data_IF_767248847657
#
_entry.id   IF_767248847657
#
_cell.length_a   1.000
_cell.length_b   1.000
_cell.length_c   1.000
_cell.angle_alpha   90.00
_cell.angle_beta   90.00
_cell.angle_gamma   90.00
#
_symmetry.space_group_name_H-M   'P 1'
#
loop_
_entity.id
_entity.type
_entity.pdbx_description
1 polymer ?
#
# COMPACT_ATOMS: atom_id res chain seq x y z
N UNK A 1 -0.09 -60.34 -11.13
CA UNK A 1 0.95 -60.74 -10.56
C UNK A 1 2.04 -59.78 -10.04
N UNK A 2 1.27 -60.26 -8.68
CA UNK A 2 2.23 -60.49 -7.54
C UNK A 2 3.43 -59.41 -7.06
N UNK A 3 3.39 -59.11 -6.47
CA UNK A 3 3.11 -59.46 -4.42
C UNK A 3 4.15 -59.05 -3.69
N UNK A 4 4.07 -58.08 -2.78
CA UNK A 4 4.89 -58.82 -1.76
C UNK A 4 6.17 -58.42 -1.60
N UNK A 5 6.66 -57.90 -0.70
CA UNK A 5 7.18 -58.10 0.74
C UNK A 5 7.56 -57.02 1.78
N UNK A 6 6.36 -56.61 2.66
CA UNK A 6 6.62 -56.14 4.17
C UNK A 6 7.97 -57.49 4.86
N UNK A 7 8.76 -57.00 5.69
CA UNK A 7 9.12 -57.11 7.03
C UNK A 7 10.65 -56.67 7.74
N UNK A 8 10.24 -56.23 8.40
CA UNK A 8 10.72 -56.52 9.86
C UNK A 8 12.47 -55.91 10.11
N UNK A 9 12.73 -54.94 10.48
CA UNK A 9 13.83 -55.42 12.00
C UNK A 9 13.96 -54.20 12.91
N UNK A 10 13.75 -55.01 14.08
CA UNK A 10 13.94 -54.01 15.76
C UNK A 10 15.08 -54.13 16.05
N UNK A 11 15.35 -52.98 17.33
CA UNK A 11 16.06 -53.39 18.15
C UNK A 11 17.52 -53.27 18.14
N UNK A 12 17.81 -52.62 18.75
CA UNK A 12 19.36 -52.72 19.99
C UNK A 12 19.53 -51.72 20.87
N UNK A 13 19.67 -51.61 22.01
CA UNK A 13 19.90 -50.51 22.86
C UNK A 13 21.21 -50.99 23.61
N UNK A 14 21.59 -49.95 23.74
CA UNK A 14 22.71 -50.03 24.46
C UNK A 14 23.37 -48.73 25.14
N UNK A 15 23.26 -47.88 26.11
CA UNK A 15 24.36 -47.33 26.94
C UNK A 15 25.38 -47.79 27.78
N UNK A 16 26.57 -47.47 27.92
CA UNK A 16 26.37 -46.38 29.09
C UNK A 16 27.89 -45.41 28.58
N UNK A 17 27.34 -44.21 29.88
CA UNK A 17 28.64 -43.63 30.50
C UNK A 17 29.85 -43.07 30.11
N UNK A 18 30.38 -41.46 30.02
CA UNK A 18 31.27 -41.57 31.10
C UNK A 18 31.49 -39.83 30.79
N UNK A 19 31.91 -38.88 31.83
CA UNK A 19 31.74 -37.72 31.78
C UNK A 19 33.02 -36.76 31.23
N UNK A 20 32.78 -36.33 31.04
CA UNK A 20 33.68 -34.90 30.57
C UNK A 20 33.30 -33.15 30.66
N UNK A 21 33.30 -32.57 31.51
CA UNK A 21 33.01 -31.21 31.49
C UNK A 21 34.41 -30.54 30.74
N UNK A 22 33.74 -29.54 29.52
CA UNK A 22 34.16 -28.95 28.85
C UNK A 22 33.11 -27.62 29.73
N UNK A 23 34.12 -26.89 30.25
CA UNK A 23 33.51 -25.18 30.24
C UNK A 23 34.18 -24.27 29.52
N UNK A 24 33.01 -23.96 28.51
CA UNK A 24 33.25 -23.17 27.24
C UNK A 24 31.96 -22.39 27.09
N UNK A 25 32.46 -21.41 27.90
CA UNK A 25 31.37 -19.96 28.12
C UNK A 25 31.11 -19.52 26.03
N UNK A 26 30.06 -19.95 26.21
CA UNK A 26 28.88 -19.30 24.78
C UNK A 26 28.04 -18.01 25.27
N UNK A 27 28.55 -17.04 25.33
CA UNK A 27 28.21 -15.80 25.20
C UNK A 27 26.98 -15.91 24.06
N UNK A 28 25.84 -15.84 24.62
CA UNK A 28 24.37 -15.84 23.59
C UNK A 28 24.57 -14.33 23.74
N UNK A 29 24.28 -13.56 22.51
CA UNK A 29 24.29 -11.78 22.34
C UNK A 29 22.72 -12.29 22.16
N UNK A 30 22.17 -11.82 23.42
CA UNK A 30 20.91 -11.69 23.33
C UNK A 30 20.70 -10.39 23.44
N UNK A 31 21.29 -9.59 22.58
CA UNK A 31 21.10 -8.03 22.02
C UNK A 31 19.90 -7.49 21.19
N UNK A 32 19.18 -8.22 20.55
CA UNK A 32 18.19 -8.02 19.83
C UNK A 32 16.81 -7.99 20.30
N UNK A 33 16.28 -8.90 21.13
CA UNK A 33 15.02 -9.00 21.58
C UNK A 33 15.04 -7.79 22.74
N UNK A 34 15.64 -7.26 23.66
CA UNK A 34 15.62 -6.34 24.90
C UNK A 34 15.73 -5.17 23.66
N UNK A 35 15.85 -4.71 22.98
CA UNK A 35 15.75 -3.67 22.42
C UNK A 35 14.60 -3.24 21.61
N UNK A 36 14.01 -4.32 21.53
CA UNK A 36 12.59 -3.91 20.33
C UNK A 36 11.47 -4.01 21.49
N UNK A 37 12.15 -4.80 22.75
CA UNK A 37 10.89 -4.53 24.23
C UNK A 37 10.85 -3.28 23.98
N UNK A 38 12.21 -2.50 24.35
CA UNK A 38 11.58 -0.95 24.59
C UNK A 38 11.62 -0.06 23.94
N UNK A 39 11.54 -0.28 22.82
CA UNK A 39 10.75 0.53 21.88
C UNK A 39 9.14 0.60 21.91
N UNK A 40 8.67 -0.76 22.14
CA UNK A 40 7.13 -1.19 22.46
C UNK A 40 6.97 -0.64 23.51
N UNK A 41 7.52 -0.37 24.63
CA UNK A 41 7.38 0.14 26.24
C UNK A 41 7.63 1.71 26.16
N UNK A 42 8.63 2.25 25.26
CA UNK A 42 8.30 3.89 24.75
C UNK A 42 6.89 4.50 24.20
N UNK A 43 6.32 3.71 23.10
CA UNK A 43 5.44 3.57 22.68
C UNK A 43 4.13 3.63 23.64
N UNK A 44 3.97 2.75 24.37
CA UNK A 44 3.25 2.60 25.38
C UNK A 44 3.21 3.39 26.71
N UNK A 45 4.44 4.05 26.74
CA UNK A 45 4.85 4.86 27.88
C UNK A 45 4.26 6.20 27.80
N UNK A 46 3.99 6.59 26.18
CA UNK A 46 3.57 7.96 25.81
C UNK A 46 2.10 7.93 26.22
N UNK A 47 1.33 6.88 26.13
CA UNK A 47 -0.06 6.57 25.86
C UNK A 47 -0.57 7.33 27.02
N UNK A 48 -0.26 6.90 28.43
CA UNK A 48 -1.16 7.09 29.43
C UNK A 48 -0.90 8.75 30.17
N UNK A 49 -0.19 9.37 29.73
CA UNK A 49 -0.27 10.84 29.96
C UNK A 49 -1.35 11.32 29.59
N UNK A 50 -2.54 11.01 29.39
CA UNK A 50 -3.32 12.00 28.43
C UNK A 50 -5.05 11.24 28.75
N UNK A 51 -5.33 10.50 30.14
CA UNK A 51 -6.79 10.62 29.43
C UNK A 51 -7.45 11.61 30.43
N UNK A 52 -7.44 12.62 29.67
CA UNK A 52 -8.63 13.63 30.48
C UNK A 52 -9.77 13.74 29.27
N UNK A 53 -10.90 12.91 29.78
CA UNK A 53 -12.43 13.34 29.46
C UNK A 53 -12.60 14.19 27.89
N UNK A 54 -12.57 13.28 27.27
CA UNK A 54 -13.25 13.61 25.65
C UNK A 54 -15.00 13.40 25.83
N UNK A 55 -15.62 15.05 26.29
CA UNK A 55 -16.80 15.36 26.03
C UNK A 55 -17.32 14.89 24.46
N UNK A 56 -18.18 13.96 24.28
CA UNK A 56 -18.50 13.81 22.94
C UNK A 56 -19.28 14.47 22.18
N UNK A 57 -18.70 14.72 21.42
CA UNK A 57 -18.52 15.85 20.21
C UNK A 57 -19.86 15.23 19.61
N UNK A 58 -21.17 15.89 19.28
CA UNK A 58 -22.10 15.72 18.30
C UNK A 58 -22.37 15.98 17.03
N UNK A 59 -21.41 16.41 16.46
CA UNK A 59 -21.23 16.66 15.17
C UNK A 59 -20.00 15.01 14.56
N UNK A 60 -20.61 14.14 14.25
CA UNK A 60 -20.54 12.88 13.64
C UNK A 60 -20.42 13.62 11.73
N UNK A 61 -19.46 13.37 11.41
CA UNK A 61 -19.47 13.65 9.81
C UNK A 61 -20.60 12.67 8.90
N UNK A 62 -21.35 13.46 8.23
CA UNK A 62 -22.65 12.39 7.74
C UNK A 62 -22.22 11.53 7.24
N UNK A 63 -22.83 10.27 7.91
CA UNK A 63 -22.86 9.00 7.49
C UNK A 63 -23.26 8.42 5.85
N UNK A 64 -22.16 8.21 5.04
CA UNK A 64 -21.82 7.51 3.99
C UNK A 64 -22.51 6.82 4.07
N UNK A 65 -24.24 6.63 3.85
CA UNK A 65 -25.28 5.53 3.32
C UNK A 65 -24.63 5.63 2.04
N UNK A 66 -23.79 4.37 1.37
CA UNK A 66 -23.87 3.63 0.17
C UNK A 66 -24.43 2.61 0.71
N UNK A 67 -25.59 2.12 -0.50
CA UNK A 67 -26.07 1.01 -0.35
C UNK A 67 -25.59 -0.02 -0.23
N UNK A 68 -25.12 -0.80 1.30
CA UNK A 68 -24.45 -1.74 2.42
C UNK A 68 -25.41 -2.68 2.78
N UNK A 69 -25.01 -4.10 2.10
CA UNK A 69 -25.30 -5.16 3.04
C UNK A 69 -24.43 -5.23 4.26
N UNK A 70 -25.48 -4.84 5.34
CA UNK A 70 -25.11 -4.73 6.21
C UNK A 70 -25.93 -5.55 7.49
N UNK A 71 -25.91 -6.32 8.62
CA UNK A 71 -26.34 -7.17 9.38
C UNK A 71 -25.73 -6.45 11.04
N UNK A 72 -26.66 -5.92 12.05
CA UNK A 72 -26.73 -4.88 12.95
C UNK A 72 -27.59 -5.72 14.26
N UNK A 73 -26.89 -5.48 15.36
CA UNK A 73 -27.44 -5.78 16.41
C UNK A 73 -27.72 -4.94 17.07
N UNK A 74 -29.78 -4.75 17.69
CA UNK A 74 -30.65 -4.20 18.39
C UNK A 74 -29.94 -2.73 19.11
N UNK A 75 -28.39 -3.88 19.84
CA UNK A 75 -27.94 -2.59 20.59
C UNK A 75 -26.66 -1.68 19.86
N UNK A 76 -26.53 -1.68 18.71
CA UNK A 76 -25.41 -1.58 17.51
C UNK A 76 -24.14 -1.83 17.87
N UNK A 77 -23.75 -2.85 18.94
CA UNK A 77 -22.89 -3.24 19.46
C UNK A 77 -21.83 -4.19 17.98
N UNK A 78 -22.69 -4.95 17.54
CA UNK A 78 -22.30 -5.79 16.84
C UNK A 78 -22.73 -5.78 15.47
N UNK A 79 -21.43 -5.15 14.43
CA UNK A 79 -22.38 -5.12 13.31
C UNK A 79 -21.54 -6.30 12.28
N UNK A 80 -21.99 -6.48 11.50
CA UNK A 80 -21.13 -7.44 9.98
C UNK A 80 -21.76 -6.34 8.51
N UNK A 81 -20.66 -6.00 8.28
CA UNK A 81 -20.81 -5.68 6.56
C UNK A 81 -20.46 -6.05 5.34
N UNK A 82 -21.10 -6.64 4.05
CA UNK A 82 -20.20 -7.58 3.19
C UNK A 82 -20.10 -6.55 2.28
N UNK A 83 -19.31 -5.78 1.34
CA UNK A 83 -19.00 -4.98 0.39
C UNK A 83 -17.85 -5.66 -0.58
N UNK A 84 -17.42 -4.48 -1.32
CA UNK A 84 -16.38 -5.51 -2.59
C UNK A 84 -16.44 -4.49 -3.48
N UNK A 85 -15.71 -4.98 -4.59
CA UNK A 85 -15.98 -4.05 -6.25
C UNK A 85 -15.19 -5.43 -6.99
N UNK A 86 -15.80 -5.00 -8.44
CA UNK A 86 -14.86 -5.93 -9.33
C UNK A 86 -14.51 -4.84 -10.71
N UNK A 87 -13.69 -4.69 -10.69
CA UNK A 87 -13.25 -3.86 -11.94
C UNK A 87 -12.45 -4.85 -13.22
N UNK A 88 -13.19 -4.48 -14.30
CA UNK A 88 -12.74 -5.09 -15.57
C UNK A 88 -11.95 -3.78 -15.96
N UNK A 89 -10.91 -4.50 -17.05
CA UNK A 89 -9.90 -3.47 -17.67
C UNK A 89 -9.75 -3.89 -19.19
N UNK A 90 -9.69 -2.75 -19.81
CA UNK A 90 -9.17 -3.27 -21.40
C UNK A 90 -8.23 -2.10 -20.97
N UNK A 91 -6.68 -3.04 -21.88
CA UNK A 91 -5.46 -2.49 -21.89
C UNK A 91 -4.98 -2.19 -23.54
N UNK A 92 -4.73 -1.55 -23.71
CA UNK A 92 -4.04 -1.42 -25.33
C UNK A 92 -2.46 -0.57 -25.70
N UNK A 93 -1.70 -0.66 -26.01
CA UNK A 93 -0.41 -0.42 -26.01
C UNK A 93 -0.67 0.32 -27.72
N UNK A 94 -0.09 1.54 -27.53
CA UNK A 94 -0.25 2.41 -28.81
C UNK A 94 0.83 2.89 -29.35
N UNK A 95 0.94 2.40 -30.57
CA UNK A 95 2.31 2.27 -31.20
C UNK A 95 3.64 1.10 -30.36
N UNK A 96 3.53 0.22 -30.33
CA UNK A 96 4.14 -0.92 -29.96
C UNK A 96 5.36 -1.34 -30.65
N UNK A 97 6.37 -0.89 -31.42
CA UNK A 97 7.23 -1.39 -32.14
C UNK A 97 7.82 -2.51 -31.69
N UNK A 98 7.95 -2.43 -30.26
CA UNK A 98 8.97 -3.26 -29.81
C UNK A 98 7.97 -4.59 -28.84
N UNK A 99 6.64 -4.74 -29.60
CA UNK A 99 5.79 -5.91 -29.19
C UNK A 99 6.00 -6.12 -27.88
N UNK A 100 6.39 -5.27 -26.47
CA UNK A 100 6.84 -5.60 -25.23
C UNK A 100 5.67 -5.35 -24.44
N UNK A 101 3.89 -5.08 -24.89
CA UNK A 101 2.99 -4.90 -23.99
C UNK A 101 1.78 -5.63 -25.34
N UNK A 102 0.94 -6.75 -24.80
CA UNK A 102 0.27 -7.39 -25.29
C UNK A 102 -1.71 -7.06 -24.89
N UNK A 103 -2.06 -6.32 -25.70
CA UNK A 103 -3.06 -5.64 -26.18
C UNK A 103 -4.24 -6.45 -25.50
N UNK A 104 -5.12 -6.14 -24.03
CA UNK A 104 -5.65 -7.57 -23.14
C UNK A 104 -6.83 -6.76 -22.93
N UNK A 105 -8.32 -7.59 -22.64
CA UNK A 105 -8.91 -7.58 -21.82
C UNK A 105 -8.37 -8.11 -19.92
N UNK A 106 -8.99 -8.22 -19.20
CA UNK A 106 -8.61 -8.82 -17.86
C UNK A 106 -9.73 -7.77 -16.82
N UNK A 107 -9.76 -9.02 -16.19
CA UNK A 107 -10.41 -8.81 -14.95
C UNK A 107 -9.00 -8.54 -13.69
N UNK A 108 -8.82 -7.17 -13.83
CA UNK A 108 -8.01 -6.37 -12.89
C UNK A 108 -8.37 -6.72 -11.38
N UNK A 109 -8.98 -6.51 -11.06
CA UNK A 109 -9.34 -6.98 -9.22
C UNK A 109 -10.88 -7.78 -9.13
N UNK A 110 -11.02 -8.46 -8.13
CA UNK A 110 -12.55 -8.88 -7.97
C UNK A 110 -12.32 -9.15 -6.22
N UNK A 111 -12.76 -8.05 -5.76
CA UNK A 111 -12.95 -8.46 -3.84
C UNK A 111 -14.00 -8.35 -3.44
N UNK A 112 -14.13 -9.14 -2.28
CA UNK A 112 -14.70 -9.18 -1.40
C UNK A 112 -14.71 -8.91 -0.11
N UNK A 113 -14.81 -8.14 0.57
CA UNK A 113 -14.76 -6.82 1.53
C UNK A 113 -15.29 -7.67 2.80
N UNK A 114 -15.47 -8.21 3.90
CA UNK A 114 -16.15 -8.11 5.25
C UNK A 114 -15.12 -7.30 6.36
N UNK A 115 -16.49 -6.27 6.86
CA UNK A 115 -15.96 -5.45 7.51
C UNK A 115 -16.74 -5.41 8.75
N UNK A 116 -16.59 -5.22 10.05
CA UNK A 116 -17.49 -4.71 11.43
C UNK A 116 -16.68 -4.33 12.35
N UNK A 117 -18.09 -4.22 13.42
CA UNK A 117 -17.71 -4.20 14.72
C UNK A 117 -18.27 -5.16 16.18
N UNK A 118 -17.13 -5.72 16.78
CA UNK A 118 -17.63 -6.69 17.62
C UNK A 118 -17.60 -5.96 19.22
N UNK A 119 -18.40 -6.47 19.93
CA UNK A 119 -18.45 -5.90 21.41
C UNK A 119 -18.33 -4.86 21.82
N UNK A 120 -18.35 -3.05 20.83
CA UNK A 120 -18.07 -2.17 20.73
C UNK A 120 -16.95 -1.79 20.38
N UNK A 121 -16.22 -2.27 20.98
CA UNK A 121 -14.44 -1.84 20.77
C UNK A 121 -13.81 -2.48 20.03
N UNK A 122 -13.92 -3.61 19.63
CA UNK A 122 -13.77 -4.13 18.65
C UNK A 122 -14.08 -4.20 16.99
N UNK A 123 -12.68 -3.97 15.74
CA UNK A 123 -12.90 -4.01 14.87
C UNK A 123 -12.39 -4.48 14.03
N UNK A 124 -13.49 -5.69 12.94
CA UNK A 124 -12.29 -6.06 11.96
C UNK A 124 -12.43 -5.71 10.41
N UNK A 125 -11.23 -6.37 9.65
CA UNK A 125 -11.37 -5.77 8.40
C UNK A 125 -10.66 -6.80 7.94
N UNK A 126 -11.37 -7.15 6.46
CA UNK A 126 -10.65 -8.84 5.65
C UNK A 126 -11.46 -8.20 4.34
N UNK A 127 -9.71 -8.02 3.29
CA UNK A 127 -10.40 -7.62 1.92
C UNK A 127 -9.67 -9.01 1.17
N UNK A 128 -10.30 -9.91 0.27
CA UNK A 128 -9.43 -10.72 -0.58
C UNK A 128 -10.13 -10.54 -1.92
N UNK A 129 -8.78 -10.68 -2.41
CA UNK A 129 -8.93 -10.89 -4.05
C UNK A 129 -8.88 -12.00 -4.83
N UNK A 130 -9.85 -12.27 -5.68
CA UNK A 130 -10.33 -13.46 -6.69
C UNK A 130 -9.48 -13.23 -8.08
N UNK A 131 -8.65 -12.12 -8.40
CA UNK A 131 -8.95 -11.73 -9.70
C UNK A 131 -7.15 -12.47 -10.25
N UNK A 132 -7.25 -12.82 -11.43
CA UNK A 132 -6.15 -13.25 -12.15
C UNK A 132 -6.00 -15.38 -11.83
N UNK A 133 -6.88 -15.88 -11.63
CA UNK A 133 -7.17 -17.16 -10.98
C UNK A 133 -6.47 -17.37 -9.85
N UNK A 134 -6.18 -16.60 -8.67
CA UNK A 134 -5.42 -16.59 -7.79
C UNK A 134 -6.45 -16.26 -6.61
N UNK A 135 -6.24 -16.52 -5.68
CA UNK A 135 -6.67 -16.25 -4.31
C UNK A 135 -5.98 -15.40 -3.42
N UNK A 136 -5.99 -14.04 -3.30
CA UNK A 136 -4.43 -13.46 -2.86
C UNK A 136 -5.23 -12.78 -1.12
N UNK A 137 -5.17 -12.75 -0.33
CA UNK A 137 -5.46 -12.30 0.98
C UNK A 137 -4.86 -10.86 0.97
N UNK A 138 -5.39 -9.90 0.96
CA UNK A 138 -4.72 -8.33 1.08
C UNK A 138 -4.72 -7.86 1.90
N UNK A 139 -5.69 -7.89 2.66
CA UNK A 139 -5.90 -7.23 4.03
C UNK A 139 -6.55 -8.43 5.37
N UNK A 140 -6.41 -8.38 6.09
CA UNK A 140 -7.00 -9.30 7.51
C UNK A 140 -6.31 -8.89 8.89
N UNK A 141 -7.38 -7.81 9.34
CA UNK A 141 -6.89 -7.38 10.90
C UNK A 141 -8.29 -6.96 11.29
N UNK A 142 -7.86 -6.90 13.55
CA UNK A 142 -8.49 -6.24 14.05
C UNK A 142 -8.02 -5.44 15.00
N UNK A 143 -9.27 -4.19 15.14
CA UNK A 143 -9.00 -3.02 15.46
C UNK A 143 -9.20 -3.25 17.26
N UNK A 144 -8.94 -2.72 17.90
CA UNK A 144 -9.22 -2.36 19.57
C UNK A 144 -9.25 -0.86 19.36
N UNK A 145 -10.17 -0.06 19.40
CA UNK A 145 -10.38 1.26 19.66
C UNK A 145 -10.64 1.65 21.23
N UNK A 146 -9.56 2.25 21.62
CA UNK A 146 -10.38 2.82 22.75
C UNK A 146 -10.63 3.91 23.12
N UNK A 147 -10.01 4.99 21.69
CA UNK A 147 -10.66 6.27 21.91
C UNK A 147 -9.68 6.57 20.07
N UNK A 148 -10.69 8.02 19.61
CA UNK A 148 -10.29 8.26 18.46
C UNK A 148 -8.50 8.76 18.39
N UNK A 149 -8.13 9.19 19.50
CA UNK A 149 -6.53 9.09 19.95
C UNK A 149 -5.60 7.45 19.93
N UNK A 150 -6.49 6.84 20.13
CA UNK A 150 -5.60 5.51 20.39
C UNK A 150 -6.30 4.33 19.12
N UNK A 151 -5.68 3.69 18.48
CA UNK A 151 -6.44 2.41 18.31
C UNK A 151 -5.25 1.76 18.25
N UNK A 152 -5.41 0.08 18.46
CA UNK A 152 -4.68 -0.84 18.26
C UNK A 152 -4.78 -1.84 17.62
N UNK A 153 -4.15 -2.14 16.30
CA UNK A 153 -4.22 -2.99 15.25
C UNK A 153 -3.38 -3.85 15.01
N UNK A 154 -4.07 -5.18 14.78
CA UNK A 154 -2.63 -6.47 14.75
C UNK A 154 -3.48 -6.76 13.53
N UNK A 155 -2.97 -7.51 12.77
CA UNK A 155 -2.71 -8.40 11.84
C UNK A 155 -2.16 -7.71 10.05
N UNK A 156 -2.63 -8.45 8.99
CA UNK A 156 -2.01 -8.37 7.44
C UNK A 156 -2.89 -6.81 6.79
N UNK A 157 -1.98 -5.44 7.05
CA UNK A 157 -2.35 -4.44 6.45
C UNK A 157 -1.83 -4.02 5.73
N UNK A 158 -2.02 -2.54 4.88
CA UNK A 158 -1.35 -1.47 4.42
C UNK A 158 -0.01 -0.83 5.52
N UNK A 159 1.24 -1.13 5.15
CA UNK A 159 2.15 -0.28 5.86
C UNK A 159 1.51 1.05 5.59
N UNK A 160 2.00 1.83 7.14
CA UNK A 160 1.88 3.68 7.26
C UNK A 160 3.11 4.39 6.36
N UNK A 161 3.07 4.14 4.92
CA UNK A 161 4.05 5.05 4.88
C UNK A 161 4.05 5.92 3.12
N UNK A 162 3.36 4.88 2.32
CA UNK A 162 3.18 5.42 1.04
C UNK A 162 1.37 6.34 1.22
N UNK A 163 1.11 7.63 0.61
CA UNK A 163 -0.02 8.05 0.04
C UNK A 163 -0.78 7.53 -0.46
N UNK A 164 -0.18 7.00 -1.95
CA UNK A 164 -1.04 6.62 -3.03
C UNK A 164 -1.23 4.84 -2.30
N UNK A 165 -0.44 4.68 -2.23
CA UNK A 165 -0.50 3.19 -1.27
C UNK A 165 -1.58 3.08 -0.61
N UNK A 166 -2.12 4.13 0.46
CA UNK A 166 -3.15 4.25 1.65
C UNK A 166 -4.27 4.36 1.12
N UNK A 167 -4.14 4.69 -0.30
CA UNK A 167 -5.67 5.18 -0.75
C UNK A 167 -6.31 4.04 -1.03
N UNK A 168 -8.16 4.17 -0.97
CA UNK A 168 -8.66 2.33 -1.44
C UNK A 168 -8.79 2.36 -2.87
N UNK A 169 -8.37 1.80 -2.94
CA UNK A 169 -8.78 1.23 -4.99
C UNK A 169 -9.46 1.46 -5.31
N UNK A 170 -10.50 1.36 -5.13
CA UNK A 170 -12.00 1.32 -5.85
C UNK A 170 -12.31 3.75 -5.51
N UNK A 171 -11.43 4.25 -5.01
CA UNK A 171 -11.01 5.72 -5.27
C UNK A 171 -10.37 6.16 -5.79
N UNK A 172 -9.30 5.72 -6.44
CA UNK A 172 -8.31 6.01 -7.06
C UNK A 172 -8.67 6.64 -8.16
N UNK A 173 -7.48 7.80 -8.50
CA UNK A 173 -8.41 8.63 -9.28
C UNK A 173 -7.81 7.66 -10.92
N UNK A 174 -6.36 7.44 -10.91
CA UNK A 174 -6.17 6.60 -12.32
C UNK A 174 -6.28 5.16 -11.92
N UNK A 175 -6.29 4.34 -13.06
CA UNK A 175 -6.36 2.88 -13.12
C UNK A 175 -5.29 2.22 -12.36
N UNK A 176 -4.30 2.79 -12.71
CA UNK A 176 -2.94 2.23 -11.74
C UNK A 176 -2.16 3.04 -11.06
N UNK A 177 -1.77 2.62 -9.90
CA UNK A 177 -1.12 3.02 -8.81
C UNK A 177 0.34 3.84 -9.28
N UNK A 178 0.89 5.11 -8.96
CA UNK A 178 1.96 5.76 -9.33
C UNK A 178 3.45 5.05 -9.46
N UNK A 179 4.23 5.48 -10.13
CA UNK A 179 5.92 5.17 -10.11
C UNK A 179 6.26 5.20 -8.37
N UNK A 180 6.04 6.17 -7.77
CA UNK A 180 6.21 6.05 -6.42
C UNK A 180 6.40 5.00 -5.83
N UNK A 181 4.94 4.01 -6.08
CA UNK A 181 4.55 2.79 -5.09
C UNK A 181 5.60 1.83 -5.29
N UNK A 182 6.85 1.49 -6.86
CA UNK A 182 7.98 0.38 -7.00
C UNK A 182 9.05 0.40 -5.52
N UNK A 183 9.05 2.25 -4.76
CA UNK A 183 9.83 2.42 -4.22
C UNK A 183 9.05 2.44 -2.90
N UNK A 184 8.01 1.67 -2.69
CA UNK A 184 7.34 1.81 -1.21
C UNK A 184 6.53 0.64 -1.07
N UNK A 185 7.21 0.39 0.52
CA UNK A 185 6.01 -1.08 0.65
C UNK A 185 4.53 -0.82 0.68
N UNK A 186 3.91 -2.44 0.29
CA UNK A 186 2.71 -2.15 0.36
C UNK A 186 1.93 -2.37 1.10
N UNK A 187 1.93 -3.98 1.66
CA UNK A 187 1.50 -4.50 2.77
C UNK A 187 2.26 -5.60 3.68
N UNK A 188 1.86 -5.35 5.35
CA UNK A 188 2.88 -5.65 5.89
C UNK A 188 1.78 -6.32 6.92
N UNK A 189 2.52 -7.75 7.78
CA UNK A 189 1.65 -8.20 8.73
C UNK A 189 2.80 -7.65 10.22
N UNK A 190 1.66 -7.12 11.59
CA UNK A 190 2.40 -6.50 12.26
C UNK A 190 1.24 -6.34 13.12
N UNK A 191 2.15 -5.30 14.18
CA UNK A 191 1.50 -4.29 14.90
C UNK A 191 1.45 -2.69 14.82
N UNK A 192 0.46 -2.17 14.69
CA UNK A 192 0.21 -0.59 15.01
C UNK A 192 -0.89 0.26 15.84
N UNK A 193 0.15 1.05 16.39
CA UNK A 193 -1.08 2.30 16.44
C UNK A 193 -0.96 3.48 15.96
N UNK A 194 -2.02 3.59 15.90
CA UNK A 194 -2.75 5.06 15.33
C UNK A 194 -3.50 5.59 16.08
N UNK A 195 -3.82 6.61 15.21
CA UNK A 195 -4.89 8.00 15.86
C UNK A 195 -5.00 9.12 15.50
N UNK A 196 -5.98 9.96 15.68
CA UNK A 196 -6.45 11.49 15.55
C UNK A 196 -6.00 12.33 16.83
N UNK A 197 -5.27 13.41 16.68
CA UNK A 197 -4.70 13.96 18.05
C UNK A 197 -5.95 15.03 17.48
N UNK A 198 -5.76 16.54 18.52
CA UNK A 198 -6.35 17.74 18.34
C UNK A 198 -7.69 18.02 17.65
N UNK A 199 -8.60 16.96 17.84
CA UNK A 199 -9.58 17.05 16.86
C UNK A 199 -9.65 16.73 15.77
N UNK A 200 -8.76 16.11 14.91
CA UNK A 200 -7.96 15.76 13.89
C UNK A 200 -7.37 16.29 12.97
N UNK A 201 -6.52 17.49 13.66
CA UNK A 201 -5.66 18.28 13.36
C UNK A 201 -4.57 17.33 12.96
N UNK A 202 -3.83 16.36 14.08
CA UNK A 202 -2.55 15.31 13.41
C UNK A 202 -2.89 14.21 13.51
N UNK A 203 -3.15 13.43 12.26
CA UNK A 203 -3.12 11.82 12.36
C UNK A 203 -2.02 11.35 12.25
N UNK A 204 -1.40 9.99 12.93
CA UNK A 204 -0.26 9.08 13.24
C UNK A 204 -0.27 7.93 13.23
N UNK A 205 0.68 7.26 12.90
CA UNK A 205 0.66 6.14 12.72
C UNK A 205 2.15 5.94 13.26
N UNK A 206 2.10 4.39 13.59
CA UNK A 206 3.63 3.79 14.32
C UNK A 206 3.29 2.49 14.05
N UNK A 207 3.98 0.85 13.51
CA UNK A 207 4.19 -0.19 13.01
C UNK A 207 5.31 -0.49 13.00
N UNK A 208 5.15 -1.58 13.63
CA UNK A 208 5.99 -2.83 13.77
C UNK A 208 5.65 -4.01 12.88
N UNK A 209 6.46 -4.51 12.02
CA UNK A 209 5.75 -5.16 10.91
C UNK A 209 7.01 -6.38 10.41
N UNK A 210 6.66 -7.44 9.82
CA UNK A 210 7.99 -8.42 8.62
C UNK A 210 8.81 -7.43 7.87
N UNK A 211 8.59 -6.29 7.32
CA UNK A 211 9.01 -5.28 6.65
C UNK A 211 9.32 -6.07 5.16
N UNK A 212 8.47 -5.75 4.00
CA UNK A 212 8.33 -6.32 2.63
C UNK A 212 9.50 -5.46 1.57
N UNK A 213 9.84 -5.94 1.00
CA UNK A 213 11.23 -5.32 -0.24
C UNK A 213 9.74 -4.24 -0.59
N UNK A 214 10.25 -3.27 -1.79
CA UNK A 214 10.38 -2.16 -2.23
C UNK A 214 9.01 -2.83 -2.97
N UNK A 215 7.84 -2.21 -3.36
CA UNK A 215 6.64 -2.57 -4.18
C UNK A 215 5.91 -3.76 -3.65
N UNK A 216 6.04 -4.64 -2.89
CA UNK A 216 5.71 -5.58 -2.65
C UNK A 216 5.00 -6.38 -0.82
N UNK A 217 4.60 -6.84 -0.97
CA UNK A 217 3.78 -7.22 0.42
C UNK A 217 4.71 -8.27 1.20
N UNK A 218 4.80 -8.35 2.41
CA UNK A 218 5.42 -9.56 3.09
C UNK A 218 3.87 -10.35 3.57
N UNK A 219 4.04 -12.27 3.29
CA UNK A 219 3.13 -12.74 3.48
C UNK A 219 4.06 -13.26 5.00
N UNK A 220 5.12 -13.98 4.75
CA UNK A 220 6.20 -14.00 6.11
C UNK A 220 7.46 -13.52 6.14
N UNK A 221 8.07 -13.26 7.48
CA UNK A 221 9.61 -12.83 7.51
C UNK A 221 10.35 -13.68 6.96
N UNK A 222 11.69 -12.97 6.14
CA UNK A 222 12.46 -13.84 5.59
C UNK A 222 13.59 -13.86 6.21
N UNK A 223 13.59 -12.65 7.92
CA UNK A 223 15.00 -12.66 9.13
C UNK A 223 14.31 -12.54 9.77
N UNK A 224 14.73 -12.61 11.23
CA UNK A 224 14.42 -12.45 12.13
C UNK A 224 14.46 -10.91 13.07
N UNK A 225 14.61 -9.94 11.79
CA UNK A 225 14.77 -8.32 12.23
C UNK A 225 13.12 -8.19 11.29
N UNK A 226 12.50 -6.74 11.95
CA UNK A 226 11.41 -6.36 11.67
C UNK A 226 11.62 -4.99 11.69
N UNK A 227 11.32 -4.41 10.53
CA UNK A 227 10.99 -2.96 10.06
C UNK A 227 10.10 -2.34 11.05
N UNK A 228 10.44 -0.94 11.29
CA UNK A 228 9.56 0.09 12.03
C UNK A 228 9.81 0.92 11.36
N UNK A 229 7.81 1.46 11.01
CA UNK A 229 7.40 2.59 10.53
C UNK A 229 6.50 3.78 11.03
N UNK A 230 6.74 4.74 10.73
CA UNK A 230 6.30 6.01 11.57
C UNK A 230 5.87 7.15 10.38
N UNK A 231 4.63 7.34 11.06
CA UNK A 231 3.62 8.66 9.91
C UNK A 231 2.66 9.55 10.37
N UNK A 232 3.04 10.76 10.31
CA UNK A 232 2.76 11.81 10.89
C UNK A 232 2.07 12.52 9.74
N UNK A 233 0.60 13.36 9.74
CA UNK A 233 -0.05 13.77 9.38
C UNK A 233 -0.41 15.24 9.63
N UNK A 234 -0.48 16.22 9.08
CA UNK A 234 -1.05 17.48 9.70
C UNK A 234 -1.54 18.43 9.17
N UNK A 235 -3.18 18.92 9.56
CA UNK A 235 -4.31 19.68 8.85
C UNK A 235 -3.90 21.07 10.19
N UNK A 236 -3.68 21.77 9.75
CA UNK A 236 -3.06 22.98 10.17
C UNK A 236 -4.70 23.81 10.59
N UNK A 237 -5.64 23.87 9.53
CA UNK A 237 -6.76 24.39 9.10
C UNK A 237 -8.27 23.55 9.62
N UNK A 238 -8.19 22.15 9.82
CA UNK A 238 -9.20 21.14 10.06
C UNK A 238 -10.17 21.89 11.07
N UNK A 239 -9.77 22.18 12.26
CA UNK A 239 -11.13 23.07 12.90
C UNK A 239 -11.57 24.37 12.71
N UNK A 240 -11.22 24.81 11.41
CA UNK A 240 -12.28 26.04 10.81
C UNK A 240 -12.52 25.17 9.40
N UNK A 241 -13.63 24.78 9.82
CA UNK A 241 -14.55 24.37 8.00
C UNK A 241 -15.11 25.08 6.74
N UNK A 242 -14.82 26.45 7.27
CA UNK A 242 -15.04 26.93 6.42
C UNK A 242 -13.85 27.77 5.82
N UNK A 243 -12.44 27.25 6.33
CA UNK A 243 -11.36 27.80 5.42
C UNK A 243 -11.31 27.07 4.31
N UNK A 244 -10.47 28.24 3.41
CA UNK A 244 -10.24 27.65 1.95
C UNK A 244 -9.39 26.35 2.29
N UNK A 245 -8.54 26.22 2.91
CA UNK A 245 -7.31 25.01 3.19
C UNK A 245 -7.68 24.01 4.22
N UNK A 246 -9.21 24.33 4.88
CA UNK A 246 -9.32 23.02 5.87
C UNK A 246 -9.21 21.82 5.54
N UNK A 247 -8.90 21.05 4.18
CA UNK A 247 -8.70 19.78 4.10
C UNK A 247 -7.23 19.75 3.68
N UNK A 248 -6.87 20.87 3.41
CA UNK A 248 -5.64 20.61 2.95
C UNK A 248 -4.34 19.76 4.69
N UNK A 249 -3.75 18.81 3.71
CA UNK A 249 -2.74 18.12 4.99
C UNK A 249 -1.61 18.00 4.36
N UNK A 250 -0.54 18.07 5.09
CA UNK A 250 0.78 17.66 5.00
C UNK A 250 2.20 16.53 6.11
N UNK A 251 2.60 16.10 5.78
CA UNK A 251 3.30 15.01 6.53
C UNK A 251 4.27 14.54 5.90
N UNK A 252 4.67 13.21 6.62
CA UNK A 252 5.80 12.60 6.44
C UNK A 252 5.76 11.12 6.96
N UNK A 253 6.20 10.47 6.26
CA UNK A 253 6.58 8.76 6.74
C UNK A 253 7.87 8.55 6.43
N UNK A 254 8.02 7.51 7.15
CA UNK A 254 9.43 6.91 7.62
C UNK A 254 9.20 5.52 7.91
N UNK A 255 10.28 4.80 7.46
CA UNK A 255 10.65 3.41 7.53
C UNK A 255 12.11 2.85 7.80
N UNK A 256 12.09 1.95 8.59
CA UNK A 256 13.58 1.33 8.59
C UNK A 256 13.20 0.07 9.29
N UNK A 257 14.77 -0.56 8.50
CA UNK A 257 14.77 -2.22 9.36
C UNK A 257 16.12 -2.67 8.93
N UNK A 258 16.00 -4.25 8.69
CA UNK A 258 17.41 -5.30 8.08
C UNK A 258 16.13 -5.94 7.47
N UNK A 259 16.63 -6.11 5.89
CA UNK A 259 16.45 -6.83 4.93
C UNK A 259 17.37 -8.06 4.89
N UNK A 260 16.27 -9.33 3.95
CA UNK A 260 17.26 -9.80 3.53
C UNK A 260 16.64 -10.50 2.70
N UNK A 261 16.61 -11.51 1.52
CA UNK A 261 16.11 -11.67 0.48
C UNK A 261 15.79 -10.93 -0.93
N UNK A 262 15.05 -11.32 -1.26
CA UNK A 262 14.70 -11.01 -2.70
C UNK A 262 14.97 -9.01 -2.78
N UNK A 263 14.51 -9.30 -4.18
CA UNK A 263 15.09 -7.32 -4.33
C UNK A 263 13.89 -6.75 -5.54
N UNK A 264 13.21 -5.66 -5.31
CA UNK A 264 12.47 -5.37 -6.44
C UNK A 264 12.91 -5.30 -7.74
N UNK A 265 11.52 -5.88 -8.50
CA UNK A 265 11.41 -5.07 -9.65
C UNK A 265 10.33 -3.64 -10.06
N UNK A 266 11.22 -2.94 -11.00
CA UNK A 266 10.25 -1.93 -10.98
C UNK A 266 9.33 -1.76 -11.75
N UNK A 267 7.91 -1.87 -12.31
CA UNK A 267 6.98 -1.96 -13.32
C UNK A 267 6.53 -0.49 -13.98
N UNK A 268 6.91 -0.45 -15.43
CA UNK A 268 6.13 0.93 -15.41
C UNK A 268 4.51 0.77 -15.18
N UNK A 269 3.56 1.95 -15.26
CA UNK A 269 2.33 1.99 -15.64
C UNK A 269 1.98 1.03 -16.25
N UNK A 270 2.25 0.78 -17.47
CA UNK A 270 1.96 -0.67 -18.54
C UNK A 270 2.06 -1.78 -18.02
N UNK A 271 2.78 -1.86 -16.64
CA UNK A 271 3.02 -3.06 -16.01
C UNK A 271 4.32 -3.90 -16.61
N UNK A 272 5.00 -3.02 -17.09
CA UNK A 272 6.70 -3.88 -17.90
C UNK A 272 7.47 -3.63 -17.22
N UNK A 273 7.87 -4.55 -16.69
CA UNK A 273 9.80 -3.98 -15.94
C UNK A 273 10.23 -2.89 -16.47
N UNK A 274 10.64 -2.57 -16.71
CA UNK A 274 11.96 -1.31 -16.69
C UNK A 274 13.08 -1.14 -16.35
N UNK A 275 13.17 -1.62 -14.97
CA UNK A 275 14.28 -2.12 -13.77
C UNK A 275 14.33 -3.18 -13.40
N UNK A 276 14.89 -4.14 -13.65
CA UNK A 276 15.02 -5.23 -12.67
C UNK A 276 16.83 -4.90 -12.03
N UNK A 277 16.92 -6.01 -11.07
CA UNK A 277 18.63 -6.24 -10.67
C UNK A 277 18.81 -7.56 -11.57
N UNK A 278 20.22 -7.54 -11.22
CA UNK A 278 20.66 -8.99 -11.95
C UNK A 278 20.81 -10.13 -11.23
N UNK A 279 20.57 -11.41 -11.71
CA UNK A 279 20.13 -12.73 -11.49
C UNK A 279 21.03 -12.76 -10.00
N UNK A 280 21.18 -12.91 -9.04
CA UNK A 280 21.48 -13.51 -8.11
C UNK A 280 21.73 -12.11 -6.95
N UNK A 281 21.49 -10.93 -7.10
CA UNK A 281 21.28 -10.05 -6.10
C UNK A 281 20.09 -10.02 -5.47
N UNK A 282 20.38 -9.99 -4.16
CA UNK A 282 19.64 -9.84 -2.89
C UNK A 282 19.45 -8.51 -2.12
N UNK A 283 18.78 -8.50 -1.05
CA UNK A 283 18.88 -7.13 -0.49
C UNK A 283 19.53 -7.76 1.10
N UNK A 284 20.24 -6.75 1.55
CA UNK A 284 21.17 -7.32 3.14
C UNK A 284 20.85 -6.40 3.98
N UNK A 285 21.00 -6.33 5.22
CA UNK A 285 21.40 -5.80 6.19
C UNK A 285 20.20 -4.32 6.04
N UNK A 286 20.46 -3.18 5.84
CA UNK A 286 20.11 -1.79 6.66
C UNK A 286 19.44 -1.27 5.17
N UNK A 287 17.81 -0.97 5.17
CA UNK A 287 17.06 -0.50 4.88
C UNK A 287 16.39 0.68 5.55
N UNK A 288 16.27 1.86 4.58
CA UNK A 288 15.84 2.77 5.39
C UNK A 288 14.97 3.62 4.32
N UNK A 289 13.71 3.91 4.47
CA UNK A 289 12.78 5.09 3.58
C UNK A 289 11.77 6.33 4.07
N UNK A 290 11.87 7.66 3.48
CA UNK A 290 11.47 8.05 4.05
C UNK A 290 10.34 8.82 2.50
N UNK A 291 9.51 9.95 3.05
CA UNK A 291 8.21 9.90 1.91
C UNK A 291 7.75 11.14 3.11
N UNK A 292 7.69 12.52 2.38
CA UNK A 292 7.20 13.46 2.49
C UNK A 292 5.95 13.66 1.33
N UNK A 293 4.41 14.10 2.08
CA UNK A 293 3.24 14.14 1.23
C UNK A 293 2.44 15.31 1.77
N UNK A 294 1.56 15.24 0.42
CA UNK A 294 0.85 16.68 0.76
C UNK A 294 -0.68 16.69 -0.23
N UNK A 295 -2.12 16.91 0.44
CA UNK A 295 -2.84 16.09 -0.25
C UNK A 295 -3.82 17.59 0.41
N UNK A 296 -4.31 17.94 -1.07
CA UNK A 296 -5.62 18.83 -0.85
C UNK A 296 -7.01 18.76 -1.58
N UNK A 297 -8.13 18.91 -0.91
CA UNK A 297 -9.50 18.75 -1.71
C UNK A 297 -10.28 20.06 -1.03
N UNK A 298 -10.54 20.49 -2.32
CA UNK A 298 -11.48 21.78 -2.06
C UNK A 298 -12.42 22.11 -3.27
N UNK A 299 -13.82 22.25 -2.73
CA UNK A 299 -14.59 22.20 -3.85
C UNK A 299 -14.46 21.00 -5.08
N UNK A 300 -14.24 21.28 -6.41
CA UNK A 300 -14.13 20.33 -7.70
C UNK A 300 -12.76 20.05 -7.91
N UNK A 301 -11.83 20.42 -6.83
CA UNK A 301 -10.53 19.94 -7.26
C UNK A 301 -10.30 19.20 -5.76
N UNK A 302 -9.11 17.86 -6.12
CA UNK A 302 -8.64 17.38 -5.46
C UNK A 302 -7.19 16.70 -6.20
N UNK A 303 -6.12 17.21 -5.34
CA UNK A 303 -5.26 16.94 -5.78
C UNK A 303 -3.81 16.37 -4.60
N UNK A 304 -3.17 15.32 -4.94
CA UNK A 304 -2.17 15.21 -4.17
C UNK A 304 -0.31 15.10 -4.33
N UNK A 305 0.32 15.23 -3.75
CA UNK A 305 1.55 14.66 -4.33
C UNK A 305 2.62 13.96 -3.41
N UNK A 306 4.09 13.24 -3.35
CA UNK A 306 4.47 12.48 -2.77
C UNK A 306 5.61 12.22 -2.98
N UNK A 307 6.73 12.53 -2.43
CA UNK A 307 8.14 12.13 -2.88
C UNK A 307 8.78 11.11 -2.28
N UNK A 308 9.47 9.85 -2.77
CA UNK A 308 9.78 8.48 -1.83
C UNK A 308 11.30 8.50 -2.42
N UNK A 309 11.80 8.04 -1.09
CA UNK A 309 13.17 7.66 -1.20
C UNK A 309 13.14 6.23 -0.54
N UNK A 310 14.37 5.73 -0.97
CA UNK A 310 14.20 3.94 -0.69
C UNK A 310 15.89 3.64 -0.59
N UNK A 311 16.81 3.54 0.36
CA UNK A 311 18.08 3.24 0.44
C UNK A 311 18.11 1.89 0.87
N UNK A 312 18.74 1.01 0.53
CA UNK A 312 19.31 -0.11 1.07
C UNK A 312 20.30 -0.94 0.39
N UNK A 313 20.88 -2.15 1.05
CA UNK A 313 22.05 -2.53 1.04
C UNK A 313 21.77 -3.76 -0.03
N UNK A 314 22.68 -3.87 -0.79
CA UNK A 314 22.31 -5.19 -1.87
C UNK A 314 23.82 -5.57 -1.88
N UNK A 315 23.49 -6.76 -2.47
CA UNK A 315 25.00 -8.12 -3.06
C UNK A 315 24.78 -8.73 -3.72
N UNK A 316 25.45 -9.11 -4.69
CA UNK A 316 25.80 -10.12 -5.91
C UNK A 316 26.87 -10.26 -5.95
N UNK A 317 27.12 -11.97 -6.25
CA UNK A 317 28.56 -12.34 -6.31
C UNK A 317 29.76 -12.01 -5.66
N UNK A 318 29.73 -11.56 -4.13
CA UNK A 318 30.69 -10.99 -3.28
C UNK A 318 30.84 -9.14 -3.45
N UNK A 319 29.91 -8.38 -4.58
CA UNK A 319 29.87 -7.71 -4.91
C UNK A 319 28.67 -6.86 -3.81
N UNK A 320 29.04 -5.70 -3.30
CA UNK A 320 28.28 -5.19 -2.08
C UNK A 320 28.07 -3.46 -2.45
N UNK A 321 27.01 -2.88 -2.25
CA UNK A 321 26.79 -1.19 -2.51
C UNK A 321 25.82 -1.10 -2.03
N UNK A 322 25.38 0.08 -1.52
CA UNK A 322 24.34 0.58 -1.28
C UNK A 322 23.61 1.23 -1.91
N UNK A 323 22.08 0.81 -2.86
CA UNK A 323 21.27 1.28 -3.66
C UNK A 323 20.52 2.69 -3.02
N UNK A 324 20.52 3.74 -3.73
CA UNK A 324 19.51 4.93 -3.44
C UNK A 324 18.37 5.03 -4.38
N UNK A 325 17.50 4.44 -4.39
CA UNK A 325 16.07 5.09 -5.24
C UNK A 325 15.30 6.42 -4.95
N UNK A 326 14.70 7.10 -5.94
CA UNK A 326 14.32 8.13 -5.56
C UNK A 326 12.51 7.88 -6.60
N UNK A 327 11.63 8.23 -5.96
CA UNK A 327 10.82 8.50 -6.77
C UNK A 327 9.76 9.89 -6.49
N UNK A 328 9.13 10.36 -7.30
CA UNK A 328 7.71 11.54 -7.25
C UNK A 328 6.86 11.64 -7.74
N UNK A 329 5.50 12.01 -7.46
CA UNK A 329 4.02 12.20 -8.39
C UNK A 329 3.49 13.76 -8.13
N UNK A 330 2.85 14.25 -9.05
CA UNK A 330 1.78 14.95 -8.59
C UNK A 330 0.58 14.83 -9.20
N UNK A 331 -0.50 14.55 -8.34
CA UNK A 331 -1.68 14.25 -8.89
C UNK A 331 -2.98 14.88 -8.75
N UNK A 332 -3.38 14.97 -9.81
CA UNK A 332 -4.93 16.24 -9.19
C UNK A 332 -5.78 15.89 -10.49
N UNK A 333 -7.35 16.22 -9.86
CA UNK A 333 -8.22 15.96 -10.63
C UNK A 333 -9.31 17.57 -10.29
N UNK A 334 -10.64 17.63 -11.58
CA UNK A 334 -11.45 18.50 -11.71
C UNK A 334 -12.56 17.39 -11.70
N UNK A 335 -13.59 18.19 -11.35
CA UNK A 335 -15.41 17.46 -11.70
C UNK A 335 -15.65 18.78 -12.34
N UNK A 336 -16.06 18.32 -13.97
CA UNK A 336 -16.50 19.21 -14.38
C UNK A 336 -17.82 19.36 -14.82
N UNK A 337 -18.62 18.13 -13.87
CA UNK A 337 -19.97 18.61 -13.92
C UNK A 337 -20.51 19.17 -12.50
N UNK A 338 -19.56 19.76 -11.56
CA UNK A 338 -19.61 20.54 -10.63
C UNK A 338 -20.07 20.27 -9.27
N UNK A 339 -19.89 18.60 -9.34
CA UNK A 339 -20.23 17.75 -7.94
C UNK A 339 -19.20 18.20 -7.21
N UNK A 340 -19.05 18.84 -5.73
CA UNK A 340 -17.84 18.48 -4.99
C UNK A 340 -17.05 17.41 -4.41
N UNK A 341 -16.09 17.19 -4.37
CA UNK A 341 -15.34 16.19 -3.81
C UNK A 341 -15.70 16.38 -2.40
N UNK A 342 -16.01 15.18 -2.12
CA UNK A 342 -16.05 15.08 -0.44
C UNK A 342 -15.21 13.27 -0.10
N UNK A 343 -14.33 13.30 0.92
CA UNK A 343 -13.62 12.48 1.32
C UNK A 343 -12.79 11.81 0.27
N UNK A 344 -11.99 12.52 -0.73
CA UNK A 344 -11.74 11.59 -2.26
C UNK A 344 -13.03 11.16 -2.88
N UNK A 345 -14.02 11.04 -2.82
CA UNK A 345 -15.05 10.51 -3.37
C UNK A 345 -16.01 11.86 -4.13
N UNK A 346 -16.37 11.39 -5.41
CA UNK A 346 -17.55 12.03 -6.00
C UNK A 346 -19.13 11.17 -6.04
N UNK A 347 -19.59 11.62 -5.91
CA UNK A 347 -21.42 11.28 -5.34
C UNK A 347 -22.07 12.40 -6.74
N UNK A 348 -22.58 11.95 -8.06
CA UNK A 348 -23.45 12.17 -9.08
C UNK A 348 -24.51 13.00 -8.31
N UNK A 349 -24.97 14.29 -8.45
CA UNK A 349 -26.05 14.72 -8.06
C UNK A 349 -27.64 14.32 -8.26
N UNK A 350 -27.37 13.71 -9.44
CA UNK A 350 -28.19 12.57 -10.03
C UNK A 350 -27.61 11.66 -10.80
N UNK A 351 -27.99 10.42 -10.23
CA UNK A 351 -27.58 9.36 -11.24
C UNK A 351 -27.89 9.29 -12.14
N UNK A 352 -26.89 8.93 -13.82
CA UNK A 352 -27.35 8.25 -15.01
C UNK A 352 -28.77 7.68 -15.01
N UNK A 353 -29.54 8.32 -16.03
CA UNK A 353 -30.27 8.00 -16.77
C UNK A 353 -30.86 8.85 -17.62
N UNK A 354 -30.37 8.03 -18.89
CA UNK A 354 -30.58 8.54 -20.31
C UNK A 354 -31.83 9.05 -20.75
N UNK A 355 -32.88 8.39 -20.19
CA UNK A 355 -34.28 8.94 -20.50
C UNK A 355 -34.51 10.08 -20.39
N UNK A 356 -33.89 10.40 -18.74
CA UNK A 356 -34.44 11.58 -18.29
C UNK A 356 -33.33 12.99 -18.42
N UNK A 357 -32.48 12.51 -19.10
CA UNK A 357 -31.41 12.95 -19.24
C UNK A 357 -30.31 13.58 -18.69
N UNK A 358 -30.01 12.68 -17.54
CA UNK A 358 -29.31 12.13 -16.75
C UNK A 358 -28.09 11.80 -16.75
N UNK A 359 -26.60 12.37 -16.84
CA UNK A 359 -25.17 11.71 -17.36
C UNK A 359 -24.47 11.36 -16.25
N UNK A 360 -24.79 11.49 -14.85
CA UNK A 360 -23.73 10.97 -13.56
C UNK A 360 -22.98 12.92 -13.09
N UNK A 361 -21.95 11.92 -13.06
CA UNK A 361 -20.42 12.87 -13.06
C UNK A 361 -19.24 12.44 -13.64
N UNK A 362 -18.50 13.78 -14.28
CA UNK A 362 -17.33 13.84 -15.12
C UNK A 362 -15.94 14.51 -14.47
N UNK A 363 -14.86 13.57 -14.10
CA UNK A 363 -14.01 14.14 -13.55
C UNK A 363 -12.63 14.33 -14.57
N UNK A 364 -11.89 14.89 -15.10
CA UNK A 364 -11.34 15.18 -15.26
C UNK A 364 -9.74 14.86 -14.41
N UNK A 365 -8.74 14.00 -14.48
CA UNK A 365 -7.92 13.59 -14.13
C UNK A 365 -6.22 13.75 -14.86
N UNK A 366 -5.33 14.25 -14.03
CA UNK A 366 -3.86 14.23 -14.36
C UNK A 366 -2.89 13.76 -13.58
N UNK A 367 -1.72 13.19 -13.75
CA UNK A 367 -0.48 12.57 -13.25
C UNK A 367 0.86 13.10 -13.94
N UNK A 368 1.71 13.88 -12.99
CA UNK A 368 2.98 13.55 -13.40
C UNK A 368 3.88 13.02 -12.69
N UNK A 369 4.59 12.19 -13.26
CA UNK A 369 5.63 11.21 -12.34
C UNK A 369 6.77 10.72 -12.62
N UNK A 370 8.35 10.49 -11.61
CA UNK A 370 9.01 9.99 -12.57
C UNK A 370 9.39 9.27 -10.81
N UNK A 371 10.02 8.20 -11.36
CA UNK A 371 11.30 7.04 -10.68
C UNK A 371 12.76 7.20 -11.30
N UNK A 372 13.88 7.35 -10.25
CA UNK A 372 15.19 7.33 -11.00
C UNK A 372 15.32 6.23 -9.62
N UNK A 373 16.35 5.34 -10.78
CA UNK A 373 16.97 3.86 -10.05
C UNK A 373 18.47 4.58 -8.96
N UNK A 374 19.07 4.69 -8.57
CA UNK A 374 20.40 4.60 -7.69
C UNK A 374 21.67 4.06 -8.98
N UNK A 375 22.26 5.23 -9.23
CA UNK A 375 23.60 5.08 -10.41
C UNK A 375 24.32 3.77 -10.03
N UNK A 376 24.19 3.54 -8.68
CA UNK A 376 25.18 2.86 -8.01
C UNK A 376 24.85 1.27 -8.52
N UNK A 377 23.69 1.03 -8.76
CA UNK A 377 23.26 -0.53 -9.25
C UNK A 377 24.07 -0.60 -10.68
N UNK A 378 23.80 0.39 -11.78
CA UNK A 378 24.85 0.21 -12.82
C UNK A 378 26.08 0.50 -12.61
N UNK A 379 26.69 1.01 -11.98
CA UNK A 379 28.29 1.53 -12.24
C UNK A 379 28.86 -0.35 -11.07
N UNK A 380 28.11 -0.93 -10.31
CA UNK A 380 28.74 -1.51 -9.92
C UNK A 380 28.34 -3.03 -10.18
N UNK A 381 27.18 -3.18 -11.61
CA UNK A 381 26.74 -4.47 -12.42
C UNK A 381 25.96 -5.32 -11.48
N UNK A 382 25.44 -4.40 -10.47
CA UNK A 382 24.04 -5.00 -9.41
C UNK A 382 22.52 -5.15 -10.35
N UNK A 383 22.01 -3.55 -11.29
CA UNK A 383 21.82 -3.80 -12.32
C UNK A 383 21.43 -5.06 -13.81
N UNK A 384 20.22 -5.24 -14.08
CA UNK A 384 19.95 -6.44 -15.25
C UNK A 384 20.62 -5.50 -16.56
N UNK A 385 21.13 -6.48 -17.70
CA UNK A 385 21.63 -5.78 -18.96
C UNK A 385 19.60 -5.28 -19.54
N UNK A 386 20.06 -3.79 -20.20
CA UNK A 386 19.07 -3.06 -20.92
C UNK A 386 18.04 -2.62 -19.35
N UNK A 387 18.33 -2.95 -18.33
CA UNK A 387 17.40 -2.05 -17.07
C UNK A 387 17.60 -0.95 -17.73
N UNK A 388 16.58 0.39 -17.06
CA UNK A 388 16.28 1.89 -17.27
C UNK A 388 16.60 2.31 -16.24
N UNK A 389 17.43 3.23 -16.11
CA UNK A 389 18.14 4.13 -14.90
C UNK A 389 16.71 4.87 -14.53
N UNK A 390 15.94 5.49 -15.40
CA UNK A 390 14.70 6.62 -14.65
C UNK A 390 13.69 5.97 -15.65
N UNK A 391 12.63 6.38 -15.04
CA UNK A 391 11.17 6.51 -15.77
C UNK A 391 10.68 7.89 -15.96
N UNK A 392 10.11 8.44 -16.99
CA UNK A 392 8.73 9.64 -16.29
C UNK A 392 7.76 9.27 -17.17
N UNK A 393 6.54 9.64 -16.56
CA UNK A 393 5.34 9.15 -16.90
C UNK A 393 4.82 10.46 -17.23
N UNK A 394 3.46 10.80 -17.89
CA UNK A 394 2.31 11.47 -17.53
C UNK A 394 1.16 11.24 -17.62
N UNK A 395 -0.30 11.03 -17.23
CA UNK A 395 -1.33 10.54 -17.04
C UNK A 395 -2.27 11.75 -17.73
N UNK A 396 -3.40 11.08 -18.65
CA UNK A 396 -4.06 12.69 -18.78
C UNK A 396 -5.46 11.36 -18.60
N UNK A 397 -6.18 11.58 -18.09
CA UNK A 397 -7.90 10.93 -18.48
C UNK A 397 -9.11 11.25 -17.91
N UNK A 398 -10.48 10.58 -17.90
CA UNK A 398 -11.68 10.71 -17.58
C UNK A 398 -12.16 10.17 -16.97
N UNK A 399 -12.65 10.30 -15.75
CA UNK A 399 -13.41 8.96 -14.63
C UNK A 399 -14.88 9.83 -14.88
N UNK A 400 -15.86 8.92 -15.46
CA UNK A 400 -17.45 8.79 -14.98
C UNK A 400 -18.41 8.07 -14.45
N UNK A 401 -18.83 8.60 -13.25
CA UNK A 401 -19.77 8.68 -11.97
C UNK A 401 -20.79 8.07 -12.36
N UNK A 402 -21.29 6.95 -13.24
CA UNK A 402 -22.61 6.84 -13.29
C UNK A 402 -23.50 7.19 -12.11
N UNK A 403 -23.45 6.14 -11.34
CA UNK A 403 -23.83 6.55 -9.96
C UNK A 403 -22.75 6.23 -8.76
N UNK A 404 -23.25 6.15 -7.48
CA UNK A 404 -22.70 5.15 -6.23
C UNK A 404 -21.93 4.14 -6.53
N UNK A 405 -22.08 3.15 -7.17
CA UNK A 405 -21.72 2.02 -7.59
C UNK A 405 -20.63 1.57 -8.88
N UNK A 406 -21.17 2.63 -9.96
CA UNK A 406 -20.75 2.28 -11.05
C UNK A 406 -19.82 3.39 -11.28
N UNK A 407 -18.88 3.26 -12.10
CA UNK A 407 -17.78 3.57 -12.11
C UNK A 407 -16.80 3.64 -13.75
N UNK A 408 -17.07 4.19 -15.16
CA UNK A 408 -15.81 4.13 -15.89
C UNK A 408 -14.66 5.13 -15.62
N UNK A 409 -13.21 5.28 -15.91
CA UNK A 409 -12.23 5.20 -15.81
C UNK A 409 -11.57 5.29 -17.61
N UNK A 410 -10.98 6.18 -18.35
CA UNK A 410 -10.22 5.91 -19.48
C UNK A 410 -9.12 7.35 -19.48
N UNK A 411 -8.15 6.54 -19.36
CA UNK A 411 -6.49 7.16 -19.00
C UNK A 411 -6.22 6.45 -20.47
N UNK A 412 -5.12 7.79 -21.00
CA UNK A 412 -3.87 7.87 -21.91
C UNK A 412 -2.94 7.58 -20.91
N UNK A 413 -1.41 7.47 -21.05
CA UNK A 413 -0.39 6.94 -20.23
C UNK A 413 0.77 7.07 -21.13
N UNK A 414 1.48 8.13 -21.15
CA UNK A 414 2.85 8.10 -21.95
C UNK A 414 4.12 7.96 -20.98
N UNK A 415 5.02 6.76 -20.72
CA UNK A 415 6.24 6.61 -20.05
C UNK A 415 7.42 7.02 -21.21
N UNK A 416 8.19 7.89 -20.71
CA UNK A 416 9.60 7.57 -21.53
C UNK A 416 10.63 7.23 -20.44
N UNK A 417 11.09 6.24 -21.00
CA UNK A 417 12.69 5.80 -20.47
C UNK A 417 14.02 6.36 -20.71
N UNK A 418 15.10 6.27 -19.89
CA UNK A 418 16.49 6.84 -20.15
C UNK A 418 17.19 6.24 -21.59
N UNK A 419 17.51 7.35 -21.84
CA UNK A 419 18.29 6.52 -24.00
C UNK A 419 19.41 5.93 -23.08
N UNK A 420 20.21 5.58 -21.99
CA UNK A 420 21.24 4.18 -21.87
C UNK A 420 20.65 3.15 -21.87
N UNK A 421 19.48 2.91 -21.69
CA UNK A 421 18.66 1.66 -21.53
C UNK A 421 18.68 1.07 -23.02
N UNK A 422 19.88 1.52 -24.08
CA UNK A 422 19.53 1.00 -25.51
C UNK A 422 18.28 1.80 -25.96
N UNK A 423 17.67 0.64 -26.49
CA UNK A 423 16.87 1.03 -27.29
C UNK A 423 15.42 1.15 -26.98
N UNK A 424 15.14 1.06 -25.36
CA UNK A 424 14.00 0.93 -25.19
C UNK A 424 13.19 2.21 -25.62
N UNK A 425 11.90 2.16 -26.20
CA UNK A 425 10.75 3.23 -26.66
C UNK A 425 10.24 3.64 -25.31
N UNK A 426 9.62 4.91 -25.79
CA UNK A 426 8.17 4.73 -24.77
C UNK A 426 7.26 4.01 -25.00
N UNK A 427 6.47 4.11 -23.95
CA UNK A 427 5.35 3.51 -23.69
C UNK A 427 4.55 3.87 -23.89
N UNK A 428 3.46 3.55 -25.03
CA UNK A 428 2.06 4.70 -25.04
C UNK A 428 0.75 3.77 -25.06
N UNK A 429 0.17 3.94 -23.39
CA UNK A 429 -0.87 2.94 -23.38
C UNK A 429 -2.30 3.91 -23.23
N UNK A 430 -3.37 3.73 -24.09
CA UNK A 430 -4.66 3.55 -23.31
C UNK A 430 -5.23 2.26 -22.16
N UNK A 431 -5.85 2.76 -21.53
CA UNK A 431 -6.88 2.01 -20.88
C UNK A 431 -8.10 2.40 -20.45
N UNK A 432 -9.06 1.68 -20.44
CA UNK A 432 -9.93 1.57 -19.89
C UNK A 432 -10.93 0.80 -19.15
N UNK A 433 -11.15 1.31 -18.42
CA UNK A 433 -11.91 0.66 -16.77
C UNK A 433 -12.86 0.00 -16.50
N UNK A 434 -13.79 -0.64 -16.18
CA UNK A 434 -15.22 -0.59 -16.06
C UNK A 434 -15.10 -0.92 -14.48
N UNK A 435 -15.77 0.00 -13.45
CA UNK A 435 -15.75 -0.78 -11.80
C UNK A 435 -17.18 -0.90 -11.34
N UNK A 436 -18.03 -1.98 -10.85
CA UNK A 436 -18.73 -1.96 -10.31
C UNK A 436 -18.12 -2.20 -8.79
N UNK A 437 -19.18 -1.72 -7.81
CA UNK A 437 -18.95 -1.65 -6.25
C UNK A 437 -19.78 -1.71 -5.27
N UNK A 438 -19.93 -2.32 -4.22
CA UNK A 438 -21.09 -2.62 -3.33
C UNK A 438 -20.86 -2.65 -2.45
#
# INVERSE_FOLDING_TARGET
MNGDELTQMRLNAGAPRANQRVTGGVGTTMSGARRWIRAVAVVLGLATANVAHAQEAKDAPPKVTTPVFAIESDSGDNRLQIGGFLQAEGRFALNDEQQRVTDTFAMRRFRIILQGKLARHFEFYWNTDFSNNTLTLRDAYFDTVLSPAFRLRVGKQKAPFSYDRLLIVSQTLFQERGLSTNVAPDRDTGVQVLGDLAKGVVSYSAMVGNGPADGQLAEFDTNDAKDVYGRVMVRPWAHNAKHPLATFAAGVAASGGTQAGPVATFLSPGRQPFFTYASGTTGVDRRVRWSPQAVYFHGHFWGYAEWVRSRGDVVRGGVRDTVDHTSWQVSGSWVLTGETVVERNIRPRVAFDPPSGHWGALQAVARYQRLDVGENAFRTGLAAAGASQHADSWVAGLNWYMNQLVKWQLNFERTVFDKNAGTRKPENMLTLQAQFGL
#
